data_IF_367901784352
#
_entry.id   IF_367901784352
#
_cell.length_a   1.000
_cell.length_b   1.000
_cell.length_c   1.000
_cell.angle_alpha   90.00
_cell.angle_beta   90.00
_cell.angle_gamma   90.00
#
_symmetry.space_group_name_H-M   'P 1'
#
loop_
_entity.id
_entity.type
_entity.pdbx_description
1 polymer ?
#
# COMPACT_ATOMS: atom_id res chain seq x y z
N UNK A 1 55.83 -27.88 -52.15
CA UNK A 1 54.65 -29.23 -51.81
C UNK A 1 53.13 -28.19 -52.57
N UNK A 2 53.16 -28.25 -53.05
CA UNK A 2 51.82 -28.55 -54.30
C UNK A 2 50.68 -29.74 -52.95
N UNK A 3 49.40 -28.68 -53.24
CA UNK A 3 48.33 -28.69 -54.55
C UNK A 3 47.35 -28.60 -54.00
N UNK A 4 46.52 -27.52 -54.73
CA UNK A 4 45.27 -27.57 -55.65
C UNK A 4 44.43 -26.55 -55.00
N UNK A 5 43.41 -26.28 -54.86
CA UNK A 5 42.71 -25.45 -56.27
C UNK A 5 41.75 -24.66 -55.69
N UNK A 6 41.35 -22.78 -56.32
CA UNK A 6 40.83 -22.46 -57.33
C UNK A 6 39.47 -22.37 -57.23
N UNK A 7 38.38 -21.60 -57.07
CA UNK A 7 38.14 -20.19 -58.40
C UNK A 7 37.51 -19.42 -57.43
N UNK A 8 37.52 -18.07 -57.58
CA UNK A 8 36.81 -17.14 -58.51
C UNK A 8 34.93 -16.63 -58.45
N UNK A 9 34.73 -15.92 -58.41
CA UNK A 9 34.74 -14.14 -59.04
C UNK A 9 33.81 -13.48 -58.45
N UNK A 10 34.26 -11.89 -58.12
CA UNK A 10 33.76 -10.38 -59.08
C UNK A 10 31.82 -10.38 -59.25
N UNK A 11 31.15 -9.35 -58.77
CA UNK A 11 31.21 -8.38 -59.23
C UNK A 11 30.24 -7.32 -58.64
N UNK A 12 29.94 -6.17 -58.03
CA UNK A 12 29.10 -5.08 -58.28
C UNK A 12 27.92 -5.08 -59.06
N UNK A 13 27.15 -4.47 -58.65
CA UNK A 13 25.97 -3.71 -58.75
C UNK A 13 25.19 -3.02 -58.09
N UNK A 14 24.50 -1.65 -58.64
CA UNK A 14 23.79 -0.35 -57.93
C UNK A 14 22.22 -0.76 -58.13
N UNK A 15 21.26 -0.26 -57.47
CA UNK A 15 19.89 0.37 -57.43
C UNK A 15 18.93 -0.43 -57.71
N UNK A 16 17.47 -0.22 -57.14
CA UNK A 16 16.48 0.40 -57.33
C UNK A 16 15.23 -0.08 -56.07
N UNK A 17 14.78 0.49 -55.84
CA UNK A 17 14.33 0.49 -54.12
C UNK A 17 12.73 -0.43 -54.38
N UNK A 18 12.69 0.36 -53.12
CA UNK A 18 10.58 -0.24 -52.56
C UNK A 18 10.52 0.34 -51.61
N UNK A 19 9.58 1.34 -51.36
CA UNK A 19 9.23 2.23 -50.08
C UNK A 19 8.38 0.94 -49.48
N UNK A 20 8.13 0.72 -48.35
CA UNK A 20 7.70 0.09 -47.47
C UNK A 20 7.41 1.39 -46.23
N UNK A 21 6.33 1.94 -46.37
CA UNK A 21 5.75 2.70 -45.16
C UNK A 21 5.55 1.54 -43.72
N UNK A 22 6.06 1.95 -43.09
CA UNK A 22 6.06 0.83 -41.79
C UNK A 22 6.14 1.87 -40.71
N UNK A 23 4.45 2.69 -40.35
CA UNK A 23 3.86 3.45 -39.00
C UNK A 23 4.50 2.86 -37.64
N UNK A 24 5.28 2.93 -37.47
CA UNK A 24 5.97 2.92 -35.60
C UNK A 24 4.76 3.30 -34.86
N UNK A 25 3.79 2.94 -34.54
CA UNK A 25 2.64 2.92 -33.30
C UNK A 25 3.75 2.83 -32.17
N UNK A 26 3.87 4.24 -31.94
CA UNK A 26 4.11 4.85 -30.46
C UNK A 26 3.02 4.40 -29.48
N UNK A 27 2.85 2.79 -28.70
CA UNK A 27 2.76 2.54 -27.78
C UNK A 27 2.78 2.54 -26.86
N UNK A 28 2.43 4.12 -25.80
CA UNK A 28 2.50 4.72 -24.81
C UNK A 28 1.59 4.00 -23.62
N UNK A 29 2.75 3.07 -22.97
CA UNK A 29 2.07 1.93 -21.83
C UNK A 29 2.37 3.02 -20.59
N UNK A 30 0.73 3.68 -20.32
CA UNK A 30 0.73 4.30 -19.26
C UNK A 30 0.15 2.95 -18.10
N UNK A 31 1.60 2.97 -17.32
CA UNK A 31 0.98 1.91 -15.94
C UNK A 31 1.34 2.69 -15.36
N UNK A 32 0.25 2.83 -14.64
CA UNK A 32 -0.44 3.48 -13.68
C UNK A 32 -0.40 2.35 -12.59
N UNK A 33 0.50 2.10 -12.12
CA UNK A 33 0.53 1.39 -10.10
C UNK A 33 -0.44 1.74 -9.93
N UNK A 34 -1.05 0.68 -9.09
CA UNK A 34 -2.21 1.69 -7.54
C UNK A 34 -1.37 1.31 -6.63
N UNK A 35 -1.12 2.55 -5.60
CA UNK A 35 -0.57 2.77 -4.25
C UNK A 35 -1.91 3.87 -3.43
N UNK A 36 -2.32 2.62 -2.14
CA UNK A 36 -3.42 2.75 -1.80
C UNK A 36 -3.76 3.66 -0.48
N UNK A 37 -3.82 4.32 0.31
CA UNK A 37 -4.28 5.38 1.58
C UNK A 37 -3.24 6.96 1.29
N UNK A 38 -4.29 7.92 2.08
CA UNK A 38 -4.66 8.64 2.15
C UNK A 38 -5.87 9.25 0.95
N UNK A 39 -6.50 10.32 1.73
CA UNK A 39 -7.70 11.10 1.14
C UNK A 39 -7.49 11.52 0.02
N UNK A 40 -8.48 10.87 -1.42
CA UNK A 40 -8.73 11.51 -2.66
C UNK A 40 -9.99 11.77 -2.89
N UNK A 41 -10.51 12.64 -3.80
CA UNK A 41 -11.98 13.26 -4.47
C UNK A 41 -12.39 11.38 -5.27
N UNK A 42 -13.24 11.35 -5.47
CA UNK A 42 -14.00 10.11 -6.12
C UNK A 42 -14.97 10.17 -7.03
N UNK A 43 -15.33 9.10 -7.57
CA UNK A 43 -17.18 8.81 -8.18
C UNK A 43 -17.13 7.23 -8.21
N UNK A 44 -18.31 7.52 -8.25
CA UNK A 44 -18.91 5.58 -7.98
C UNK A 44 -19.43 5.61 -9.28
N UNK A 45 -18.47 4.56 -10.26
CA UNK A 45 -18.92 4.14 -11.53
C UNK A 45 -19.65 3.02 -11.65
N UNK A 46 -19.83 2.26 -12.45
CA UNK A 46 -20.22 0.79 -12.58
C UNK A 46 -19.37 -0.33 -12.00
N UNK A 47 -17.88 -0.10 -11.81
CA UNK A 47 -16.86 -0.66 -11.47
C UNK A 47 -16.19 -0.64 -9.86
N UNK A 48 -17.10 0.38 -9.36
CA UNK A 48 -17.15 0.74 -7.48
C UNK A 48 -16.68 1.90 -7.66
N UNK A 49 -16.10 2.73 -6.34
CA UNK A 49 -15.36 3.73 -6.01
C UNK A 49 -13.81 3.92 -6.27
N UNK A 50 -14.11 4.90 -7.70
CA UNK A 50 -12.83 5.47 -8.43
C UNK A 50 -12.01 6.70 -7.76
N UNK A 51 -10.41 6.58 -7.58
CA UNK A 51 -10.41 8.08 -7.04
C UNK A 51 -10.27 9.07 -8.73
N UNK A 52 -10.68 10.38 -7.97
CA UNK A 52 -11.06 11.35 -9.00
C UNK A 52 -9.77 12.48 -8.61
N UNK A 53 -8.84 13.16 -9.84
CA UNK A 53 -8.85 14.60 -9.14
C UNK A 53 -9.37 15.25 -9.53
N UNK A 54 -9.46 16.54 -8.97
CA UNK A 54 -9.70 18.00 -8.74
C UNK A 54 -9.07 19.07 -8.36
N UNK A 55 -9.36 20.36 -9.22
CA UNK A 55 -9.11 21.53 -8.91
C UNK A 55 -9.35 22.20 -8.36
N UNK A 56 -10.70 22.19 -7.84
CA UNK A 56 -11.45 22.96 -6.88
C UNK A 56 -11.40 22.58 -5.65
N UNK A 57 -10.99 22.10 -4.93
CA UNK A 57 -10.58 21.62 -3.59
C UNK A 57 -8.94 21.65 -3.13
N UNK A 58 -8.68 22.35 -2.60
CA UNK A 58 -7.31 22.10 -1.69
C UNK A 58 -6.76 21.71 -0.55
N UNK A 59 -5.81 21.42 -0.41
CA UNK A 59 -5.38 20.67 0.87
C UNK A 59 -4.57 21.49 1.45
N UNK A 60 -5.10 22.17 2.32
CA UNK A 60 -4.09 23.40 2.87
C UNK A 60 -3.09 23.14 3.90
N UNK A 61 -3.42 21.91 4.98
CA UNK A 61 -2.43 20.89 5.89
C UNK A 61 -3.40 19.69 5.92
N UNK A 62 -2.33 19.08 6.07
CA UNK A 62 -2.64 17.86 6.59
C UNK A 62 -1.31 17.38 8.02
N UNK A 63 -2.04 16.42 9.17
CA UNK A 63 -1.33 16.06 10.14
C UNK A 63 -1.24 15.03 10.35
N UNK A 64 -0.37 13.84 10.32
CA UNK A 64 -0.30 12.55 10.23
C UNK A 64 0.40 11.69 11.40
N UNK A 65 -0.11 11.70 12.13
CA UNK A 65 0.51 10.81 13.20
C UNK A 65 0.55 9.37 13.27
N UNK A 66 1.68 8.68 13.13
CA UNK A 66 1.46 7.04 12.73
C UNK A 66 2.36 6.66 13.78
N UNK A 67 1.69 5.78 14.90
CA UNK A 67 2.19 4.47 16.21
C UNK A 67 1.43 3.30 15.89
N UNK A 68 2.60 2.33 16.98
CA UNK A 68 1.99 0.91 16.77
C UNK A 68 0.47 0.42 16.76
N UNK A 69 -0.08 1.67 17.89
CA UNK A 69 -1.55 0.95 18.13
C UNK A 69 -2.41 2.02 17.86
N UNK A 70 -2.26 2.68 16.54
CA UNK A 70 -3.25 4.46 16.15
C UNK A 70 -2.12 5.10 15.17
N UNK A 71 -3.51 5.21 13.75
CA UNK A 71 -3.07 6.12 13.15
C UNK A 71 -3.97 7.26 13.38
N UNK A 72 -3.47 8.87 13.29
CA UNK A 72 -4.91 9.80 13.19
C UNK A 72 -4.47 10.73 12.48
N UNK A 73 -5.34 11.08 11.45
CA UNK A 73 -4.86 11.70 10.31
C UNK A 73 -5.85 13.23 10.39
N UNK A 74 -5.27 14.57 10.49
CA UNK A 74 -6.36 15.30 9.96
C UNK A 74 -6.01 16.34 9.11
N UNK A 75 -7.03 16.99 8.68
CA UNK A 75 -6.63 17.73 7.02
C UNK A 75 -7.45 18.82 7.48
N UNK A 76 -7.00 19.89 6.42
CA UNK A 76 -7.72 20.73 6.51
C UNK A 76 -8.15 21.62 4.94
N UNK A 77 -9.43 20.83 4.01
CA UNK A 77 -9.56 21.35 2.54
C UNK A 77 -10.14 22.71 3.04
N UNK A 78 -10.07 23.26 1.60
CA UNK A 78 -10.93 24.35 1.67
C UNK A 78 -11.03 24.42 -0.42
N UNK A 79 -12.25 24.75 -0.03
CA UNK A 79 -12.88 25.27 -1.53
C UNK A 79 -12.34 26.37 -2.05
N UNK A 80 -11.89 26.29 -3.24
CA UNK A 80 -11.81 27.46 -3.60
C UNK A 80 -12.62 27.98 -4.88
N UNK A 81 -13.66 27.40 -5.63
CA UNK A 81 -14.32 28.09 -6.21
C UNK A 81 -15.83 28.83 -5.38
N UNK A 82 -16.69 29.14 -5.94
CA UNK A 82 -17.60 30.12 -5.49
C UNK A 82 -19.08 29.80 -5.18
N UNK A 83 -19.08 28.10 -5.37
CA UNK A 83 -20.07 27.41 -5.84
C UNK A 83 -19.83 26.07 -4.98
N UNK A 84 -21.01 25.38 -4.05
CA UNK A 84 -20.84 24.46 -3.11
C UNK A 84 -20.01 23.16 -4.44
N UNK A 85 -18.89 22.47 -4.11
CA UNK A 85 -18.67 21.55 -4.23
C UNK A 85 -19.24 20.04 -3.45
N UNK A 86 -20.49 19.45 -4.19
CA UNK A 86 -20.14 17.94 -3.83
C UNK A 86 -19.64 16.66 -4.36
N UNK A 87 -18.81 15.72 -3.28
CA UNK A 87 -17.73 14.70 -3.96
C UNK A 87 -17.83 14.10 -3.33
N UNK A 88 -17.48 12.73 -3.96
CA UNK A 88 -16.88 11.28 -3.09
C UNK A 88 -15.79 11.40 -1.94
N UNK A 89 -15.48 11.41 -1.00
CA UNK A 89 -14.37 11.50 -0.39
C UNK A 89 -13.83 9.73 -0.44
N UNK A 90 -12.56 9.13 -0.40
CA UNK A 90 -12.47 8.22 -0.40
C UNK A 90 -10.88 8.09 0.63
N UNK A 91 -10.86 7.15 1.11
CA UNK A 91 -9.62 7.25 1.47
C UNK A 91 -9.33 5.45 2.04
N UNK A 92 -8.25 5.32 0.89
CA UNK A 92 -7.92 3.84 0.33
C UNK A 92 -7.20 3.33 1.45
N UNK A 93 -6.99 1.71 1.04
CA UNK A 93 -5.79 1.39 1.91
C UNK A 93 -4.71 0.37 1.34
N UNK A 94 -4.10 0.20 2.24
CA UNK A 94 -2.81 -0.72 1.01
C UNK A 94 -3.80 -2.10 0.56
N UNK A 95 -3.59 -2.54 -0.51
CA UNK A 95 -4.56 -4.00 -0.74
C UNK A 95 -3.82 -4.83 -0.54
N UNK A 96 -4.95 -5.66 -0.75
CA UNK A 96 -4.79 -7.07 0.46
C UNK A 96 -4.87 -8.07 -0.22
N UNK A 97 -3.78 -8.61 -1.28
CA UNK A 97 -2.88 -10.13 -1.66
C UNK A 97 -2.77 -11.08 -0.46
N UNK A 98 -4.17 -11.97 -1.09
CA UNK A 98 -4.15 -13.31 -0.06
C UNK A 98 -3.51 -14.57 -0.58
N UNK A 99 -2.55 -14.43 -1.79
CA UNK A 99 -2.10 -15.28 -2.48
C UNK A 99 -1.21 -16.41 -1.66
N UNK A 100 -0.32 -15.56 -0.72
CA UNK A 100 0.30 -15.79 0.12
C UNK A 100 0.30 -16.91 0.85
N UNK A 101 -1.07 -17.20 1.44
CA UNK A 101 -1.58 -17.66 2.91
C UNK A 101 -1.23 -17.24 4.30
N UNK A 102 -1.27 -18.31 4.70
CA UNK A 102 -1.05 -17.55 6.17
C UNK A 102 -0.44 -17.68 7.48
N UNK A 103 1.26 -18.64 7.06
CA UNK A 103 1.94 -18.70 7.94
C UNK A 103 3.40 -18.00 7.89
N UNK A 104 3.25 -17.26 6.79
CA UNK A 104 4.20 -16.01 7.20
C UNK A 104 4.16 -15.27 8.17
N UNK A 105 4.94 -14.58 9.10
CA UNK A 105 4.61 -14.08 10.41
C UNK A 105 3.49 -12.98 10.20
N UNK A 106 2.44 -13.58 11.26
CA UNK A 106 1.02 -12.80 11.24
C UNK A 106 1.10 -11.37 11.04
N UNK A 107 -0.03 -11.32 10.57
CA UNK A 107 -0.76 -10.11 10.20
C UNK A 107 -1.22 -9.61 11.66
N UNK A 108 -1.14 -8.84 12.51
CA UNK A 108 -1.72 -7.94 13.33
C UNK A 108 -3.24 -7.49 13.16
N UNK A 109 -4.04 -7.97 12.83
CA UNK A 109 -5.37 -6.98 12.35
C UNK A 109 -5.75 -6.98 13.90
N UNK A 110 -6.19 -5.51 13.71
CA UNK A 110 -7.17 -5.32 14.83
C UNK A 110 -8.47 -5.68 15.41
N UNK A 111 -9.21 -6.33 14.69
CA UNK A 111 -10.18 -6.83 14.65
C UNK A 111 -10.71 -8.22 13.71
N UNK A 112 -11.42 -9.19 14.13
CA UNK A 112 -12.20 -9.95 13.54
C UNK A 112 -13.33 -9.54 12.67
N UNK A 113 -13.20 -8.16 12.21
CA UNK A 113 -15.31 -7.82 11.47
C UNK A 113 -14.69 -7.10 10.30
N UNK A 114 -15.76 -7.14 9.80
CA UNK A 114 -15.79 -6.58 8.30
C UNK A 114 -14.81 -4.93 8.54
N UNK A 115 -14.99 -3.90 9.02
CA UNK A 115 -14.50 -3.01 9.44
C UNK A 115 -13.03 -3.50 10.54
N UNK A 116 -12.15 -4.14 9.96
CA UNK A 116 -10.78 -4.85 10.24
C UNK A 116 -10.51 -3.46 11.14
N UNK A 117 -9.96 -2.52 10.46
CA UNK A 117 -9.61 -1.27 11.33
C UNK A 117 -10.11 -0.10 12.67
N UNK A 118 -11.33 -0.38 12.50
CA UNK A 118 -11.97 0.54 13.66
C UNK A 118 -12.34 1.62 12.88
N UNK A 119 -12.22 1.87 12.18
CA UNK A 119 -12.41 3.29 11.44
C UNK A 119 -13.09 4.39 11.85
N UNK A 120 -12.63 6.05 12.31
CA UNK A 120 -13.56 6.82 12.17
C UNK A 120 -13.22 7.71 11.92
N UNK A 121 -14.54 9.05 11.56
CA UNK A 121 -14.33 9.94 10.91
C UNK A 121 -15.02 10.99 11.39
N UNK A 122 -14.27 11.93 11.67
CA UNK A 122 -15.06 13.14 11.99
C UNK A 122 -14.81 14.25 11.14
N UNK A 123 -16.32 14.82 10.68
CA UNK A 123 -16.01 16.10 9.74
C UNK A 123 -16.73 17.34 10.05
N UNK A 124 -15.67 18.65 10.29
CA UNK A 124 -16.03 19.66 11.67
C UNK A 124 -16.51 19.40 12.56
N UNK A 125 -15.67 18.55 13.20
CA UNK A 125 -16.19 18.05 14.99
C UNK A 125 -17.46 17.00 14.58
N UNK A 126 -17.73 17.15 13.46
CA UNK A 126 -19.04 16.04 13.58
C UNK A 126 -18.84 14.22 12.91
N UNK A 127 -19.01 13.45 14.19
CA UNK A 127 -18.75 12.12 14.15
C UNK A 127 -19.81 11.78 12.62
N UNK A 128 -19.32 11.13 11.74
CA UNK A 128 -19.93 10.31 10.49
C UNK A 128 -19.58 9.11 10.30
N UNK A 129 -20.68 7.75 10.09
CA UNK A 129 -20.45 6.76 8.87
C UNK A 129 -19.86 6.22 7.91
N UNK A 130 -18.46 6.07 7.20
CA UNK A 130 -18.16 5.95 6.28
C UNK A 130 -18.74 4.55 5.72
N UNK A 131 -18.95 4.28 4.65
CA UNK A 131 -18.95 3.05 3.70
C UNK A 131 -17.67 2.38 3.61
N UNK A 132 -17.88 0.91 3.34
CA UNK A 132 -16.83 -0.19 3.07
C UNK A 132 -16.71 -0.27 2.03
N UNK A 133 -16.03 -0.07 0.83
CA UNK A 133 -16.03 -0.94 -0.28
C UNK A 133 -14.72 -1.80 -0.13
N UNK A 134 -15.22 -3.09 -1.16
CA UNK A 134 -14.33 -4.44 -1.15
C UNK A 134 -14.41 -4.99 -2.54
N UNK A 135 -13.58 -4.96 -2.94
CA UNK A 135 -12.97 -5.23 -4.42
C UNK A 135 -12.08 -6.36 -4.41
N UNK A 136 -11.87 -6.86 -5.25
CA UNK A 136 -11.36 -8.56 -5.26
C UNK A 136 -10.51 -8.68 -6.80
N UNK A 137 -9.05 -8.84 -6.99
CA UNK A 137 -8.85 -8.81 -7.54
C UNK A 137 -7.73 -9.63 -8.24
N UNK A 138 -7.80 -11.00 -9.53
CA UNK A 138 -7.09 -11.97 -9.92
C UNK A 138 -6.21 -11.72 -11.32
N UNK A 139 -5.14 -11.54 -11.09
CA UNK A 139 -4.04 -11.46 -11.85
C UNK A 139 -4.59 -9.94 -13.19
N UNK A 140 -4.79 -9.18 -12.17
CA UNK A 140 -5.12 -7.55 -12.57
C UNK A 140 -6.87 -7.84 -13.36
N UNK A 141 -7.77 -8.93 -13.23
CA UNK A 141 -9.20 -8.90 -13.66
C UNK A 141 -9.72 -8.89 -12.17
N UNK A 142 -10.74 -7.99 -12.26
CA UNK A 142 -11.78 -8.28 -11.37
C UNK A 142 -12.47 -9.38 -11.36
N UNK A 143 -12.72 -9.92 -10.09
CA UNK A 143 -13.60 -11.32 -9.45
C UNK A 143 -14.17 -11.00 -8.63
N UNK A 144 -14.31 -9.54 -7.64
CA UNK A 144 -15.34 -9.27 -7.21
C UNK A 144 -16.85 -10.14 -7.18
N UNK A 145 -17.44 -10.45 -7.81
CA UNK A 145 -18.99 -10.44 -8.34
C UNK A 145 -19.06 -12.31 -8.30
N UNK A 146 -17.88 -12.45 -8.81
CA UNK A 146 -17.87 -14.65 -8.45
C UNK A 146 -17.46 -14.68 -7.55
N UNK A 147 -17.05 -14.26 -6.55
CA UNK A 147 -16.45 -14.17 -5.24
C UNK A 147 -17.51 -14.04 -4.25
N UNK A 148 -18.50 -13.35 -4.27
CA UNK A 148 -19.88 -12.71 -4.01
C UNK A 148 -20.83 -13.91 -4.01
N UNK A 149 -20.60 -13.80 -5.12
CA UNK A 149 -21.82 -15.18 -5.74
C UNK A 149 -21.19 -16.50 -4.96
N UNK A 150 -20.02 -16.80 -5.05
CA UNK A 150 -20.15 -18.03 -4.70
C UNK A 150 -19.54 -17.79 -2.66
N UNK A 151 -19.68 -16.84 -2.07
CA UNK A 151 -19.43 -16.79 -0.39
C UNK A 151 -18.12 -16.58 -0.19
N UNK A 152 -17.01 -16.85 -1.46
CA UNK A 152 -15.72 -16.75 -1.31
C UNK A 152 -15.19 -15.15 -0.47
N UNK A 153 -15.45 -14.13 -0.91
CA UNK A 153 -15.29 -12.76 -1.00
C UNK A 153 -15.20 -12.50 1.18
N UNK A 154 -15.43 -14.01 1.41
CA UNK A 154 -16.03 -13.35 2.94
C UNK A 154 -14.56 -13.94 3.66
N UNK A 155 -13.23 -15.19 2.72
CA UNK A 155 -12.57 -15.48 2.57
C UNK A 155 -11.23 -14.62 3.23
N UNK A 156 -11.36 -13.88 5.01
CA UNK A 156 -10.13 -13.10 4.94
C UNK A 156 -8.87 -13.94 5.80
N UNK A 157 -8.51 -12.97 5.84
CA UNK A 157 -7.08 -13.18 7.05
C UNK A 157 -7.20 -12.46 8.18
N UNK A 158 -7.94 -11.52 8.53
CA UNK A 158 -8.11 -11.16 10.01
C UNK A 158 -9.57 -11.93 10.50
N UNK A 159 -10.19 -13.49 9.99
CA UNK A 159 -10.87 -14.13 10.43
C UNK A 159 -10.34 -15.29 11.49
N UNK A 160 -10.52 -15.55 12.96
CA UNK A 160 -9.96 -16.72 13.22
C UNK A 160 -9.63 -17.95 12.33
N UNK A 161 -8.91 -18.65 12.63
CA UNK A 161 -8.25 -20.32 12.20
C UNK A 161 -8.13 -20.14 10.26
N UNK A 162 -7.41 -20.88 10.04
CA UNK A 162 -6.91 -21.05 9.05
C UNK A 162 -7.82 -21.05 7.25
N UNK A 163 -7.25 -21.03 6.36
CA UNK A 163 -8.30 -20.69 5.02
C UNK A 163 -9.14 -22.14 4.78
N UNK A 164 -8.29 -23.07 4.90
CA UNK A 164 -9.23 -24.63 5.16
C UNK A 164 -9.90 -24.50 6.05
N UNK A 165 -10.14 -23.94 6.95
CA UNK A 165 -11.15 -23.59 8.13
C UNK A 165 -12.29 -22.81 7.39
N UNK A 166 -11.99 -21.81 7.20
CA UNK A 166 -12.94 -20.68 6.36
C UNK A 166 -13.23 -21.16 5.04
N UNK A 167 -12.82 -22.04 4.44
CA UNK A 167 -13.40 -22.70 2.82
C UNK A 167 -14.16 -23.69 3.66
N UNK A 168 -14.44 -24.49 4.58
CA UNK A 168 -15.31 -25.03 5.20
C UNK A 168 -17.15 -24.53 4.67
N UNK A 169 -17.23 -23.15 4.82
CA UNK A 169 -18.11 -22.36 4.96
C UNK A 169 -18.96 -22.61 3.56
N UNK A 170 -17.89 -22.51 2.45
CA UNK A 170 -18.24 -23.10 1.07
C UNK A 170 -19.28 -23.98 0.61
N UNK A 171 -19.97 -24.01 -0.31
CA UNK A 171 -20.23 -25.73 -0.54
C UNK A 171 -19.13 -26.36 -1.13
N UNK A 172 -19.11 -27.75 -2.15
CA UNK A 172 -18.15 -28.43 -1.90
C UNK A 172 -18.44 -28.02 -3.76
N UNK A 173 -19.47 -27.73 -4.76
CA UNK A 173 -19.76 -27.57 -5.91
C UNK A 173 -19.14 -26.16 -6.29
N UNK A 174 -19.30 -25.06 -5.18
CA UNK A 174 -18.79 -23.62 -4.92
C UNK A 174 -16.87 -24.00 -5.30
N UNK A 175 -16.09 -24.78 -4.24
CA UNK A 175 -14.84 -24.65 -4.00
C UNK A 175 -14.62 -25.33 -4.85
N UNK A 176 -14.70 -26.51 -5.54
CA UNK A 176 -14.65 -27.24 -6.55
C UNK A 176 -14.25 -26.04 -7.77
N UNK A 177 -15.35 -25.38 -8.60
CA UNK A 177 -15.37 -24.07 -9.53
C UNK A 177 -14.25 -23.29 -9.15
N UNK A 178 -13.74 -22.67 -7.58
CA UNK A 178 -13.22 -21.75 -7.16
C UNK A 178 -11.58 -22.44 -7.75
N UNK A 179 -11.73 -23.87 -7.58
CA UNK A 179 -10.25 -24.92 -7.87
C UNK A 179 -10.29 -24.92 -9.11
N UNK A 180 -10.92 -24.98 -10.28
CA UNK A 180 -10.78 -25.17 -11.25
C UNK A 180 -10.39 -23.59 -12.19
N UNK A 181 -10.82 -22.71 -11.09
CA UNK A 181 -10.44 -21.14 -11.87
C UNK A 181 -9.54 -20.86 -11.19
N UNK A 182 -8.36 -21.20 -10.52
CA UNK A 182 -7.27 -21.07 -9.89
C UNK A 182 -7.75 -20.07 -9.09
N UNK A 183 -8.74 -19.75 -8.78
CA UNK A 183 -9.25 -18.58 -7.74
C UNK A 183 -8.53 -18.80 -5.96
N UNK A 184 -8.87 -20.55 -5.88
CA UNK A 184 -8.35 -21.30 -4.84
C UNK A 184 -7.32 -22.31 -5.34
N UNK A 185 -5.78 -22.24 -4.93
CA UNK A 185 -5.06 -23.20 -5.18
C UNK A 185 -4.44 -23.99 -4.18
N UNK A 186 -3.84 -25.03 -4.26
CA UNK A 186 -2.84 -25.52 -2.75
C UNK A 186 -1.91 -24.77 -2.93
N UNK A 187 -1.78 -24.17 -1.07
CA UNK A 187 -0.35 -23.32 -1.07
C UNK A 187 -0.02 -23.70 0.37
N UNK A 188 0.28 -22.81 1.27
CA UNK A 188 0.37 -22.87 2.82
C UNK A 188 -0.90 -23.73 3.48
N UNK A 189 -2.38 -23.05 2.92
CA UNK A 189 -2.93 -23.81 3.01
C UNK A 189 -3.78 -24.91 1.93
N UNK A 190 -4.87 -25.70 2.06
CA UNK A 190 -5.14 -26.36 0.78
C UNK A 190 -6.05 -25.59 0.21
N UNK A 191 -6.61 -24.26 0.56
CA UNK A 191 -7.32 -23.97 0.50
C UNK A 191 -7.13 -22.18 0.31
N UNK A 192 -6.16 -21.99 -0.58
CA UNK A 192 -5.06 -20.82 -0.65
C UNK A 192 -5.84 -19.38 -1.22
N UNK A 193 -6.64 -18.57 -0.68
CA UNK A 193 -7.05 -17.60 -1.73
C UNK A 193 -5.94 -17.00 -2.87
N UNK A 194 -6.38 -16.79 -4.04
CA UNK A 194 -5.36 -16.02 -5.05
C UNK A 194 -5.63 -14.71 -5.58
N UNK A 195 -6.08 -14.18 -5.18
CA UNK A 195 -6.84 -12.82 -5.20
C UNK A 195 -6.47 -11.69 -4.36
N UNK A 196 -6.33 -10.72 -4.58
CA UNK A 196 -5.54 -9.55 -3.84
C UNK A 196 -7.41 -8.30 -3.83
N UNK A 197 -7.22 -8.24 -2.58
CA UNK A 197 -8.43 -7.31 -2.06
C UNK A 197 -8.09 -5.74 -1.62
N UNK A 198 -8.94 -5.23 -2.43
CA UNK A 198 -8.62 -3.58 -2.48
C UNK A 198 -9.80 -3.12 -1.51
N UNK A 199 -9.31 -2.22 -0.74
CA UNK A 199 -10.54 -1.89 0.69
C UNK A 199 -10.63 -0.48 0.23
N UNK A 200 -11.63 0.31 0.19
CA UNK A 200 -11.89 1.67 0.98
C UNK A 200 -12.80 1.94 1.42
N UNK A 201 -12.09 2.67 2.48
CA UNK A 201 -13.56 3.90 3.31
C UNK A 201 -13.96 5.13 2.40
N UNK A 202 -15.25 5.36 2.69
CA UNK A 202 -16.26 6.65 1.57
C UNK A 202 -16.86 7.25 1.99
N UNK A 203 -17.02 8.52 1.96
CA UNK A 203 -18.04 9.45 2.25
C UNK A 203 -18.54 10.13 1.41
N UNK A 204 -19.73 10.61 1.39
CA UNK A 204 -20.71 11.74 0.44
C UNK A 204 -19.89 13.09 1.37
N UNK A 205 -19.29 14.00 0.39
CA UNK A 205 -18.75 15.64 0.89
C UNK A 205 -19.58 16.79 0.37
N UNK A 206 -19.60 17.50 1.18
CA UNK A 206 -20.29 18.90 0.36
C UNK A 206 -19.16 20.07 1.12
N UNK A 207 -18.51 20.66 0.15
CA UNK A 207 -17.20 21.54 0.52
C UNK A 207 -18.33 23.05 0.23
N UNK A 208 -18.75 23.23 1.25
CA UNK A 208 -19.11 25.37 0.72
C UNK A 208 -18.05 26.14 0.03
N UNK A 209 -18.50 27.04 -0.83
CA UNK A 209 -17.83 27.76 -1.33
C UNK A 209 -16.91 28.81 -0.34
N UNK A 210 -15.68 29.10 -1.24
CA UNK A 210 -14.73 29.60 -0.48
C UNK A 210 -14.49 29.22 1.28
N UNK A 211 -14.73 27.90 1.81
CA UNK A 211 -14.85 27.51 2.89
C UNK A 211 -13.91 26.61 3.48
N UNK A 212 -13.58 26.54 5.21
CA UNK A 212 -12.63 25.60 5.07
C UNK A 212 -13.08 24.25 6.06
N UNK A 213 -13.05 23.32 5.34
CA UNK A 213 -13.78 21.62 5.98
C UNK A 213 -12.44 21.27 6.75
N UNK A 214 -12.82 20.89 8.13
CA UNK A 214 -12.13 19.94 8.62
C UNK A 214 -12.08 18.44 8.43
N UNK A 215 -11.38 17.75 8.02
CA UNK A 215 -11.48 15.73 8.07
C UNK A 215 -10.56 15.48 8.83
N UNK A 216 -11.08 14.86 10.29
CA UNK A 216 -9.98 13.74 11.21
C UNK A 216 -10.50 12.73 10.93
N UNK A 217 -9.55 11.56 10.86
CA UNK A 217 -9.61 9.85 11.17
C UNK A 217 -8.69 9.45 12.12
N UNK A 218 -9.35 8.40 12.86
CA UNK A 218 -7.96 7.98 13.52
C UNK A 218 -8.98 6.51 13.53
N UNK A 219 -7.87 5.21 13.30
CA UNK A 219 -8.01 3.69 12.80
C UNK A 219 -6.82 2.95 13.98
N UNK A 220 -6.99 1.98 13.89
CA UNK A 220 -5.70 1.19 13.98
C UNK A 220 -5.46 0.34 13.30
N UNK A 221 -3.86 0.46 12.67
CA UNK A 221 -3.22 0.15 11.56
C UNK A 221 -3.03 -1.24 11.63
N UNK A 222 -3.08 -1.49 10.31
CA UNK A 222 -3.04 -2.90 10.14
C UNK A 222 -1.32 -2.72 10.34
N UNK A 223 -0.73 -4.14 10.84
CA UNK A 223 0.89 -4.02 10.87
C UNK A 223 1.79 -5.58 10.39
N UNK A 224 2.21 -5.46 9.26
CA UNK A 224 2.83 -6.24 9.50
C UNK A 224 4.12 -6.70 10.15
N UNK A 225 4.12 -8.05 10.86
CA UNK A 225 5.29 -8.65 11.71
C UNK A 225 6.18 -9.62 11.15
N UNK A 226 7.37 -9.49 12.17
CA UNK A 226 8.10 -10.67 11.70
C UNK A 226 8.89 -10.89 13.11
N UNK A 227 8.93 -12.42 13.55
CA UNK A 227 9.91 -12.65 14.27
C UNK A 227 11.41 -13.08 13.43
N UNK A 228 12.30 -12.40 14.26
CA UNK A 228 13.50 -12.81 13.04
C UNK A 228 14.54 -12.83 14.65
N UNK A 229 15.59 -13.61 13.70
CA UNK A 229 16.87 -14.31 15.08
C UNK A 229 17.73 -13.24 14.99
N UNK A 230 17.91 -12.52 13.83
CA UNK A 230 18.86 -10.78 14.14
C UNK A 230 18.45 -10.08 13.71
N UNK A 231 18.07 -8.72 14.38
CA UNK A 231 17.64 -7.58 13.08
C UNK A 231 18.53 -6.88 12.39
N UNK A 232 20.00 -7.82 12.23
CA UNK A 232 20.96 -7.29 11.38
C UNK A 232 20.72 -7.88 9.97
N UNK A 233 19.96 -8.82 9.98
CA UNK A 233 19.26 -9.78 8.33
C UNK A 233 18.46 -8.95 7.59
N UNK A 234 17.80 -8.06 8.35
CA UNK A 234 17.08 -7.37 7.57
C UNK A 234 18.43 -5.89 6.79
N UNK A 235 17.80 -6.49 5.74
CA UNK A 235 18.63 -5.82 4.53
C UNK A 235 17.72 -3.94 4.06
N UNK A 236 16.55 -4.68 4.20
CA UNK A 236 15.59 -3.20 3.67
C UNK A 236 14.96 -3.81 2.35
N UNK A 237 15.79 -4.69 1.76
CA UNK A 237 15.60 -4.87 0.14
C UNK A 237 14.06 -5.82 0.03
N UNK A 238 13.87 -6.90 1.25
CA UNK A 238 12.26 -7.42 1.63
C UNK A 238 11.43 -6.61 2.50
N UNK A 239 10.15 -6.78 2.27
CA UNK A 239 9.10 -6.60 3.53
C UNK A 239 9.21 -7.14 4.56
N UNK A 240 9.08 -6.62 5.48
CA UNK A 240 9.15 -6.86 6.50
C UNK A 240 7.64 -7.16 7.36
N UNK A 241 7.67 -8.68 7.14
CA UNK A 241 5.78 -9.10 7.42
C UNK A 241 5.69 -9.31 5.90
N UNK A 242 4.50 -9.70 6.09
CA UNK A 242 3.72 -10.15 4.41
C UNK A 242 2.56 -8.71 4.34
N UNK A 243 3.11 -8.00 2.48
CA UNK A 243 2.32 -8.05 2.28
C UNK A 243 2.96 -7.58 0.55
N UNK A 244 1.91 -7.77 -0.66
CA UNK A 244 2.01 -7.72 -2.21
C UNK A 244 3.56 -7.66 -2.95
N UNK A 245 3.41 -8.94 -3.85
CA UNK A 245 3.59 -8.02 -5.36
C UNK A 245 5.18 -8.31 -5.56
N UNK A 246 6.18 -8.25 -4.76
CA UNK A 246 7.26 -7.41 -4.53
C UNK A 246 8.42 -8.23 -4.23
N UNK A 247 8.97 -9.20 -5.26
CA UNK A 247 9.76 -9.38 -5.16
C UNK A 247 11.28 -8.63 -4.57
N UNK A 248 12.10 -9.50 -4.09
CA UNK A 248 13.42 -8.11 -3.51
C UNK A 248 13.79 -7.17 -4.28
N UNK A 249 13.46 -6.21 -3.96
CA UNK A 249 13.76 -4.81 -5.01
C UNK A 249 15.70 -4.49 -4.80
N UNK A 250 16.19 -4.19 -5.37
CA UNK A 250 17.83 -3.80 -5.42
C UNK A 250 17.76 -2.15 -4.78
N UNK A 251 16.73 -1.62 -4.54
CA UNK A 251 16.94 -0.66 -3.57
C UNK A 251 15.96 -0.63 -2.14
N UNK A 252 16.98 -0.06 -1.11
CA UNK A 252 15.97 -0.06 0.11
C UNK A 252 15.10 0.39 0.28
N UNK A 253 13.79 -0.25 0.95
CA UNK A 253 12.74 0.12 1.14
C UNK A 253 12.36 1.17 2.14
N UNK A 254 13.38 0.96 3.01
CA UNK A 254 13.01 1.71 4.64
C UNK A 254 14.04 2.89 4.97
N UNK A 255 15.19 3.07 3.91
CA UNK A 255 16.19 3.73 3.65
C UNK A 255 16.88 3.33 5.39
N UNK A 256 17.40 2.14 5.34
CA UNK A 256 18.78 1.92 7.04
C UNK A 256 19.53 2.42 6.68
N UNK A 257 19.75 3.33 7.22
CA UNK A 257 20.89 4.44 7.31
C UNK A 257 22.06 3.41 7.94
N UNK A 258 23.03 3.94 8.29
CA UNK A 258 24.72 3.19 8.71
C UNK A 258 24.41 3.71 10.43
N UNK A 259 23.34 4.75 10.52
CA UNK A 259 23.34 4.87 12.28
C UNK A 259 22.43 4.11 12.62
N UNK A 260 21.53 3.91 11.93
CA UNK A 260 20.31 2.82 12.49
C UNK A 260 21.08 1.49 12.13
N UNK A 261 21.54 0.90 11.30
CA UNK A 261 22.48 -0.21 11.56
C UNK A 261 23.43 -0.61 12.49
N UNK A 262 24.45 0.44 12.90
CA UNK A 262 24.90 0.70 13.71
C UNK A 262 24.21 0.32 15.61
N UNK A 263 23.17 1.46 15.63
CA UNK A 263 22.33 0.88 16.67
C UNK A 263 21.90 -0.49 16.98
N UNK A 264 21.45 -1.12 15.67
CA UNK A 264 20.80 -2.68 15.99
C UNK A 264 22.13 -3.50 16.25
N UNK A 265 23.38 -3.45 15.94
CA UNK A 265 24.44 -4.27 16.11
C UNK A 265 24.66 -3.94 17.26
N UNK A 266 24.89 -2.77 18.34
CA UNK A 266 25.23 -2.59 19.55
C UNK A 266 24.13 -3.23 20.37
N UNK A 267 22.94 -2.96 20.32
CA UNK A 267 21.73 -3.40 20.95
C UNK A 267 22.09 -5.40 20.95
N UNK A 268 22.25 -6.12 19.93
CA UNK A 268 22.64 -7.21 19.70
C UNK A 268 23.60 -7.78 20.29
N UNK A 269 24.69 -6.78 20.47
CA UNK A 269 26.08 -7.47 21.13
C UNK A 269 25.73 -7.04 22.49
N UNK A 270 24.98 -6.01 23.01
CA UNK A 270 24.36 -6.61 24.70
C UNK A 270 23.51 -7.45 25.18
N UNK A 271 23.24 -8.34 24.08
CA UNK A 271 22.32 -9.61 24.51
C UNK A 271 22.85 -10.36 23.49
N UNK A 272 23.62 -11.26 23.42
CA UNK A 272 24.21 -12.30 22.43
C UNK A 272 23.51 -13.31 22.34
N UNK A 273 22.57 -13.94 22.84
CA UNK A 273 22.00 -14.78 23.11
C UNK A 273 20.33 -14.90 23.09
N UNK A 274 19.69 -13.72 22.33
CA UNK A 274 18.47 -12.88 22.81
C UNK A 274 17.72 -12.89 21.84
N UNK A 275 16.67 -13.12 21.08
CA UNK A 275 15.92 -12.53 19.94
C UNK A 275 15.93 -11.11 20.96
N UNK A 276 16.47 -9.82 20.40
CA UNK A 276 16.46 -8.69 21.08
C UNK A 276 14.96 -7.42 20.27
N UNK A 277 14.79 -7.87 18.97
CA UNK A 277 13.99 -7.56 18.22
C UNK A 277 12.81 -8.05 17.36
N UNK A 278 11.69 -8.16 17.89
CA UNK A 278 10.47 -8.40 16.83
C UNK A 278 10.62 -7.20 15.35
N UNK A 279 9.93 -7.08 15.10
CA UNK A 279 9.69 -6.06 13.64
C UNK A 279 8.46 -6.12 12.96
N UNK A 280 7.96 -4.65 12.83
CA UNK A 280 6.77 -4.11 12.65
C UNK A 280 6.98 -3.41 11.35
N UNK A 281 6.26 -3.42 10.52
CA UNK A 281 5.89 -2.35 9.05
C UNK A 281 4.64 -1.97 9.10
N UNK A 282 4.78 -0.51 8.86
CA UNK A 282 3.26 0.54 8.45
C UNK A 282 4.06 1.07 7.24
N UNK A 283 2.75 0.38 6.22
CA UNK A 283 2.46 1.43 5.12
C UNK A 283 1.07 2.39 5.53
N UNK A 284 1.61 3.75 4.81
CA UNK A 284 0.48 4.68 4.85
C UNK A 284 0.98 5.28 3.35
N UNK A 285 -0.17 5.25 2.66
CA UNK A 285 0.21 5.68 1.15
C UNK A 285 -0.33 7.44 1.16
N UNK A 286 0.86 8.12 0.87
CA UNK A 286 0.82 9.64 1.05
C UNK A 286 0.61 10.28 -0.58
N UNK A 287 0.84 9.50 -1.79
CA UNK A 287 0.67 10.02 -2.86
C UNK A 287 -0.64 10.54 -3.22
N UNK A 288 -1.43 9.90 -3.21
CA UNK A 288 -2.68 10.25 -3.70
C UNK A 288 -3.53 11.57 -2.93
N UNK A 289 -3.02 12.34 -2.13
CA UNK A 289 -3.53 13.41 -1.91
C UNK A 289 -3.07 14.21 -3.09
N UNK A 290 -2.09 14.18 -4.38
CA UNK A 290 -1.61 14.55 -5.71
C UNK A 290 -3.01 14.79 -6.40
N UNK A 291 -3.92 13.66 -6.04
CA UNK A 291 -5.69 14.49 -6.82
C UNK A 291 -6.24 15.28 -6.41
N UNK A 292 -5.86 16.12 -4.93
CA UNK A 292 -6.54 17.50 -4.28
C UNK A 292 -5.41 19.10 -5.83
N UNK A 293 -6.50 20.01 -5.41
CA UNK A 293 -5.51 21.30 -5.90
C UNK A 293 -4.12 21.77 -5.50
N UNK A 294 -3.10 21.35 -5.93
CA UNK A 294 -1.62 21.31 -6.35
C UNK A 294 -1.30 20.64 -5.40
N UNK A 295 -0.12 21.15 -4.15
CA UNK A 295 0.55 20.42 -3.08
C UNK A 295 -0.07 20.63 -1.48
N UNK A 296 0.15 19.96 -0.79
CA UNK A 296 -0.21 20.27 0.79
C UNK A 296 0.18 21.54 0.97
N UNK A 297 -0.69 22.47 1.59
CA UNK A 297 -0.32 23.49 2.00
C UNK A 297 0.78 23.38 3.01
N UNK A 298 0.41 22.64 4.54
CA UNK A 298 1.52 22.44 5.43
C UNK A 298 1.46 21.00 5.84
N UNK A 299 2.35 19.97 5.26
CA UNK A 299 2.58 18.82 6.00
C UNK A 299 3.18 18.22 7.48
N UNK A 300 2.12 18.02 8.58
CA UNK A 300 2.92 17.67 9.54
C UNK A 300 2.89 16.25 9.65
N UNK A 301 4.41 14.95 9.74
CA UNK A 301 4.51 13.99 10.52
C UNK A 301 4.96 13.79 11.59
N UNK A 302 3.98 13.46 12.47
CA UNK A 302 5.11 12.61 13.64
C UNK A 302 4.48 11.09 13.75
N UNK A 303 6.10 10.76 13.89
CA UNK A 303 5.83 9.39 14.10
C UNK A 303 6.12 9.03 15.62
N UNK A 304 5.02 8.01 16.41
CA UNK A 304 5.71 7.13 17.79
C UNK A 304 5.84 6.05 17.42
N UNK A 305 7.47 5.69 18.34
CA UNK A 305 7.60 4.20 17.86
C UNK A 305 7.21 3.78 19.21
N UNK A 306 6.48 3.97 20.44
CA UNK A 306 5.86 3.46 21.09
C UNK A 306 7.00 3.22 22.62
N UNK A 307 8.02 2.76 22.74
CA UNK A 307 9.63 2.69 23.38
C UNK A 307 10.02 3.55 23.39
N UNK A 308 11.12 3.99 23.94
CA UNK A 308 12.49 4.68 24.04
C UNK A 308 13.33 3.38 23.28
N UNK A 309 13.36 2.17 23.53
CA UNK A 309 14.19 1.07 22.85
C UNK A 309 13.67 0.93 21.54
N UNK A 310 12.94 0.86 21.28
CA UNK A 310 12.31 0.86 19.97
C UNK A 310 13.67 1.47 18.89
N UNK A 311 13.75 1.16 17.70
CA UNK A 311 14.58 1.93 16.68
C UNK A 311 13.83 1.69 15.62
N UNK A 312 13.95 3.03 14.25
CA UNK A 312 12.90 3.25 13.41
C UNK A 312 13.44 3.14 12.29
N UNK A 313 13.07 2.75 11.18
CA UNK A 313 13.90 3.62 9.69
C UNK A 313 12.88 3.51 8.61
N UNK A 314 12.96 4.77 7.83
CA UNK A 314 11.98 5.04 6.85
C UNK A 314 12.68 6.03 6.36
N UNK A 315 12.03 5.76 4.62
CA UNK A 315 12.62 6.74 3.74
C UNK A 315 12.05 8.40 4.01
N UNK A 316 12.72 9.21 4.72
CA UNK A 316 12.11 10.47 4.77
C UNK A 316 13.33 11.58 5.58
N UNK A 317 13.13 12.47 5.13
CA UNK A 317 14.44 13.51 5.00
C UNK A 317 13.94 15.03 6.16
N UNK A 318 14.47 14.92 7.01
CA UNK A 318 14.07 15.91 8.00
C UNK A 318 13.32 15.38 9.73
N UNK A 319 13.05 14.31 9.72
CA UNK A 319 13.02 14.21 10.76
C UNK A 319 13.47 14.58 12.18
N UNK A 320 13.13 14.90 12.76
CA UNK A 320 13.71 15.40 14.06
C UNK A 320 13.29 14.72 15.39
N UNK A 321 14.27 13.79 16.36
CA UNK A 321 13.57 13.63 17.88
C UNK A 321 12.78 14.89 18.59
N UNK A 322 11.61 14.72 19.14
CA UNK A 322 10.77 15.60 19.78
C UNK A 322 10.60 15.04 20.78
N UNK A 323 10.79 13.95 21.57
CA UNK A 323 10.67 13.24 22.71
C UNK A 323 11.59 11.55 23.10
N UNK A 324 10.83 11.33 24.05
CA UNK A 324 11.50 9.73 24.33
C UNK A 324 11.20 8.32 23.03
N UNK A 325 9.59 8.77 22.67
CA UNK A 325 9.49 8.21 21.40
C UNK A 325 9.01 8.64 20.00
N UNK A 326 8.68 10.04 20.42
CA UNK A 326 8.53 10.86 19.18
C UNK A 326 9.52 11.46 18.39
N UNK A 327 9.25 11.61 17.27
CA UNK A 327 9.78 12.27 15.66
C UNK A 327 9.05 12.60 15.24
N UNK A 328 8.96 13.78 14.87
CA UNK A 328 7.97 14.72 13.57
C UNK A 328 9.60 15.59 12.83
N UNK A 329 8.54 16.03 11.73
CA UNK A 329 8.99 16.63 10.52
C UNK A 329 7.39 17.51 9.97
N UNK A 330 8.04 18.72 9.79
CA UNK A 330 7.18 19.67 9.19
C UNK A 330 7.72 20.63 7.55
N UNK A 331 6.78 20.21 6.72
CA UNK A 331 7.06 20.69 5.06
C UNK A 331 6.04 21.46 4.59
N UNK A 332 6.35 22.53 4.23
CA UNK A 332 5.40 23.70 3.36
C UNK A 332 5.27 23.60 1.30
N UNK A 333 3.96 23.57 1.59
CA UNK A 333 3.93 23.41 -0.27
C UNK A 333 4.24 21.85 -0.55
N UNK A 334 4.02 20.74 -0.08
CA UNK A 334 4.74 19.47 0.42
C UNK A 334 3.90 18.59 -1.31
N UNK A 335 4.54 18.41 -2.14
CA UNK A 335 4.34 17.32 -2.75
C UNK A 335 4.95 15.92 -3.06
N UNK A 336 3.57 15.43 -1.66
CA UNK A 336 4.33 13.98 -1.78
C UNK A 336 5.26 13.06 -2.78
N UNK A 337 6.08 12.47 -2.94
CA UNK A 337 6.95 11.65 -3.54
C UNK A 337 6.22 10.55 -4.06
N UNK A 338 6.50 9.72 -3.04
CA UNK A 338 6.60 8.48 -2.61
C UNK A 338 5.44 8.03 -1.02
N UNK A 339 5.09 6.69 -0.69
CA UNK A 339 4.46 6.64 0.26
C UNK A 339 5.20 6.42 1.07
N UNK A 340 4.65 6.43 2.50
CA UNK A 340 5.30 6.29 3.28
C UNK A 340 5.50 4.60 4.02
N UNK A 341 6.81 4.15 4.44
CA UNK A 341 7.16 2.33 4.46
C UNK A 341 7.89 2.99 6.00
N UNK A 342 7.09 2.78 7.24
CA UNK A 342 7.92 2.70 9.00
C UNK A 342 8.27 0.85 9.26
N UNK A 343 9.46 0.92 9.04
CA UNK A 343 10.06 -0.13 9.68
C UNK A 343 10.13 0.28 11.06
N UNK A 344 9.77 -0.71 12.17
CA UNK A 344 10.47 -0.23 13.21
C UNK A 344 11.01 -1.92 14.38
N UNK A 345 12.24 -1.62 14.75
CA UNK A 345 12.81 -2.89 15.20
C UNK A 345 12.04 -2.93 16.86
N UNK A 346 11.43 -3.91 17.27
CA UNK A 346 10.46 -3.74 18.39
C UNK A 346 10.60 -4.40 19.32
N UNK A 347 11.49 -3.73 20.17
CA UNK A 347 12.58 -4.24 21.61
C UNK A 347 11.76 -5.23 22.60
N UNK A 348 12.51 -6.43 23.09
CA UNK A 348 11.60 -7.08 23.74
C UNK A 348 11.60 -6.59 25.26
#
# INVERSE_FOLDING_TARGET
MLKKLYYTTRKFGYYYGKIIIGILGITLFLTSGLKEANDSSGFQGTTGIELKTTDEIRMLSEELRIGLNEIQVSYVFQNVTDHPVKTIVVFPLPSLDLSAGLTGPNWNFPTDNQDFLNFKVWVNDKSIKPTLERRAFFQGKEVTRELETTGAIALVPWKPGGYDEQAKLLSPQMLKRLRNSGLITEGEDHNTPQWQLHTKYFWNQTFPPKTNVKVKHIYKPFVGTALIDKATQINGRSVVGRFIGNHPTDKDRYCLDEATKRALVSEEKKNPNSMVFSVAEIEYILTTARNWRGPIGKFHLIIDKGSPKNIISLCWNGLKKTGATTFESVITNFVPGEDIRLLIFVHH
#
